data_IF_759667658800
#
_entry.id   IF_759667658800
#
_cell.length_a   1.000
_cell.length_b   1.000
_cell.length_c   1.000
_cell.angle_alpha   90.00
_cell.angle_beta   90.00
_cell.angle_gamma   90.00
#
_symmetry.space_group_name_H-M   'P 1'
#
loop_
_entity.id
_entity.type
_entity.pdbx_description
1 polymer ?
#
# COMPACT_ATOMS: atom_id res chain seq x y z
N UNK A 1 -11.04 -58.45 -31.43
CA UNK A 1 -10.45 -57.45 -31.48
C UNK A 1 -11.04 -56.14 -31.29
N UNK A 2 -10.63 -55.13 -30.62
CA UNK A 2 -11.34 -54.12 -30.74
C UNK A 2 -11.94 -53.09 -29.50
N UNK A 3 -12.12 -53.11 -28.72
CA UNK A 3 -12.90 -51.78 -27.55
C UNK A 3 -12.67 -50.58 -28.24
N UNK A 4 -14.06 -49.85 -28.60
CA UNK A 4 -14.09 -49.22 -28.98
C UNK A 4 -14.74 -47.93 -27.58
N UNK A 5 -13.96 -47.40 -27.11
CA UNK A 5 -13.75 -46.41 -26.15
C UNK A 5 -14.83 -44.86 -26.46
N UNK A 6 -16.07 -44.84 -26.23
CA UNK A 6 -16.70 -43.23 -26.22
C UNK A 6 -16.27 -42.52 -25.62
N UNK A 7 -15.36 -41.38 -25.33
CA UNK A 7 -15.28 -40.11 -24.42
C UNK A 7 -16.30 -39.30 -25.41
N UNK A 8 -17.26 -39.10 -24.42
CA UNK A 8 -17.81 -37.83 -24.52
C UNK A 8 -17.75 -36.71 -23.55
N UNK A 9 -17.51 -35.62 -23.86
CA UNK A 9 -16.82 -34.05 -23.57
C UNK A 9 -17.76 -33.83 -22.27
N UNK A 10 -17.32 -33.36 -21.19
CA UNK A 10 -18.31 -32.63 -20.66
C UNK A 10 -17.11 -31.24 -19.90
N UNK A 11 -16.70 -30.29 -21.19
CA UNK A 11 -15.79 -29.52 -20.86
C UNK A 11 -16.25 -28.27 -21.62
N UNK A 12 -17.32 -27.67 -21.49
CA UNK A 12 -17.52 -26.88 -22.44
C UNK A 12 -18.28 -25.44 -21.32
N UNK A 13 -19.10 -25.92 -20.64
CA UNK A 13 -19.99 -25.06 -19.54
C UNK A 13 -19.03 -24.01 -18.59
N UNK A 14 -18.21 -24.82 -18.01
CA UNK A 14 -17.27 -23.97 -17.24
C UNK A 14 -16.25 -22.86 -17.63
N UNK A 15 -15.78 -23.14 -18.91
CA UNK A 15 -15.15 -22.18 -19.82
C UNK A 15 -15.71 -20.67 -20.30
N UNK A 16 -16.70 -21.13 -20.89
CA UNK A 16 -17.31 -19.85 -20.99
C UNK A 16 -17.83 -18.95 -19.73
N UNK A 17 -18.28 -19.72 -18.53
CA UNK A 17 -18.60 -18.59 -17.70
C UNK A 17 -17.30 -17.89 -17.51
N UNK A 18 -15.89 -18.39 -17.42
CA UNK A 18 -14.84 -17.66 -17.33
C UNK A 18 -14.97 -16.87 -18.15
N UNK A 19 -15.01 -17.10 -19.45
CA UNK A 19 -15.02 -15.94 -20.43
C UNK A 19 -15.82 -15.02 -20.67
N UNK A 20 -17.44 -15.01 -19.65
CA UNK A 20 -18.43 -14.47 -19.62
C UNK A 20 -18.06 -13.24 -18.38
N UNK A 21 -17.04 -14.19 -17.33
CA UNK A 21 -16.97 -12.71 -16.62
C UNK A 21 -15.96 -11.79 -16.97
N UNK A 22 -15.14 -11.95 -17.45
CA UNK A 22 -13.80 -11.44 -18.11
C UNK A 22 -14.58 -10.25 -19.10
N UNK A 23 -15.83 -10.53 -19.76
CA UNK A 23 -16.22 -9.58 -20.37
C UNK A 23 -16.93 -8.34 -19.79
N UNK A 24 -17.09 -8.69 -18.61
CA UNK A 24 -18.50 -7.91 -17.49
C UNK A 24 -17.73 -6.71 -16.72
N UNK A 25 -16.39 -7.37 -17.00
CA UNK A 25 -15.36 -6.27 -16.46
C UNK A 25 -14.90 -4.82 -17.13
N UNK A 26 -15.01 -5.13 -18.31
CA UNK A 26 -14.88 -3.96 -19.59
C UNK A 26 -15.64 -3.00 -19.35
N UNK A 27 -16.03 -2.48 -17.74
CA UNK A 27 -16.54 -0.75 -18.41
C UNK A 27 -14.36 -0.50 -18.46
N UNK A 28 -14.44 0.58 -19.55
CA UNK A 28 -13.17 1.36 -20.07
C UNK A 28 -12.57 1.67 -18.60
N UNK A 29 -11.28 1.32 -17.87
CA UNK A 29 -10.79 1.94 -16.93
C UNK A 29 -10.20 3.01 -17.42
N UNK A 30 -10.54 4.48 -16.72
CA UNK A 30 -9.83 5.60 -16.75
C UNK A 30 -8.38 5.20 -17.03
N UNK A 31 -7.59 6.11 -18.17
CA UNK A 31 -6.31 6.54 -18.00
C UNK A 31 -5.48 6.61 -17.04
N UNK A 32 -5.02 6.73 -15.73
CA UNK A 32 -4.29 7.53 -14.68
C UNK A 32 -3.96 8.57 -15.10
N UNK A 33 -4.38 9.44 -14.09
CA UNK A 33 -4.46 11.21 -14.26
C UNK A 33 -4.01 11.62 -13.03
N UNK A 34 -3.26 12.72 -13.21
CA UNK A 34 -2.32 13.41 -12.45
C UNK A 34 -3.42 14.18 -11.50
N UNK A 35 -3.34 14.73 -10.31
CA UNK A 35 -4.72 15.19 -9.42
C UNK A 35 -5.70 15.13 -9.05
N UNK A 36 -5.56 13.17 -8.95
CA UNK A 36 -6.74 12.82 -9.00
C UNK A 36 -6.70 11.30 -7.79
N UNK A 37 -5.65 11.75 -6.60
CA UNK A 37 -6.20 11.47 -5.21
C UNK A 37 -6.33 12.68 -4.55
N UNK A 38 -7.59 12.33 -3.96
CA UNK A 38 -8.60 13.23 -3.32
C UNK A 38 -8.44 13.47 -1.42
N UNK A 39 -8.07 14.68 -1.56
CA UNK A 39 -8.14 14.58 0.26
C UNK A 39 -6.58 15.08 0.30
N UNK A 40 -5.65 15.48 0.25
CA UNK A 40 -4.33 15.71 1.25
C UNK A 40 -4.55 15.25 2.20
N UNK A 41 -4.14 13.78 2.30
CA UNK A 41 -3.70 13.64 3.82
C UNK A 41 -2.69 13.38 3.62
N UNK A 42 -1.76 13.54 5.10
CA UNK A 42 -0.23 13.73 5.38
C UNK A 42 0.08 12.82 5.90
N UNK A 43 -1.03 11.51 6.99
CA UNK A 43 -0.60 10.41 7.34
C UNK A 43 -1.61 9.31 6.85
N UNK A 44 -0.59 7.87 6.70
CA UNK A 44 -1.85 6.68 6.40
C UNK A 44 -1.37 5.85 7.56
N UNK A 45 -2.46 5.63 8.38
CA UNK A 45 -3.07 4.55 9.35
C UNK A 45 -3.49 3.61 8.54
N UNK A 46 -2.58 2.33 8.72
CA UNK A 46 -3.27 1.11 7.81
C UNK A 46 -3.24 -0.08 9.06
N UNK A 47 -4.24 -0.53 9.14
CA UNK A 47 -4.17 -1.57 9.86
C UNK A 47 -4.91 -3.20 9.40
N UNK A 48 -4.15 -3.55 10.16
CA UNK A 48 -4.45 -5.63 9.68
C UNK A 48 -5.50 -6.21 10.95
N UNK A 49 -6.75 -6.48 10.36
CA UNK A 49 -7.90 -6.97 11.02
C UNK A 49 -7.32 -8.42 11.59
N UNK A 50 -7.45 -8.53 12.31
CA UNK A 50 -8.04 -9.97 12.70
C UNK A 50 -9.04 -10.75 11.69
N UNK A 51 -8.63 -11.82 10.84
CA UNK A 51 -9.25 -12.87 10.66
C UNK A 51 -10.31 -13.41 11.18
N UNK A 52 -11.88 -13.73 10.87
CA UNK A 52 -12.90 -13.79 11.56
C UNK A 52 -12.21 -15.37 11.60
N UNK A 53 -12.94 -16.27 12.53
CA UNK A 53 -12.51 -17.79 12.82
C UNK A 53 -13.26 -18.52 11.78
N UNK A 54 -14.55 -18.11 11.83
CA UNK A 54 -15.77 -19.12 10.93
C UNK A 54 -15.12 -18.38 9.18
N UNK A 55 -14.44 -17.66 9.17
CA UNK A 55 -14.41 -17.43 7.29
C UNK A 55 -13.69 -18.16 6.53
N UNK A 56 -14.71 -19.08 5.61
CA UNK A 56 -14.82 -20.12 4.86
C UNK A 56 -13.38 -19.79 4.06
N UNK A 57 -12.74 -21.12 4.34
CA UNK A 57 -10.94 -21.02 3.97
C UNK A 57 -11.57 -20.86 1.79
N UNK A 58 -11.91 -20.05 1.94
CA UNK A 58 -11.71 -19.71 -0.11
C UNK A 58 -10.17 -19.62 -0.06
N UNK A 59 -9.74 -20.50 -1.10
CA UNK A 59 -8.51 -21.05 -0.86
C UNK A 59 -7.46 -19.74 -1.82
N UNK A 60 -6.67 -18.85 -1.06
CA UNK A 60 -5.33 -18.27 -2.03
C UNK A 60 -6.00 -16.81 -2.63
N UNK A 61 -6.80 -16.12 -2.40
CA UNK A 61 -7.41 -14.67 -3.36
C UNK A 61 -7.45 -13.79 -1.90
N UNK A 62 -6.12 -13.02 -2.38
CA UNK A 62 -6.37 -11.85 -1.33
C UNK A 62 -6.83 -10.96 -1.20
N UNK A 63 -7.71 -10.21 -0.18
CA UNK A 63 -9.10 -9.58 -0.43
C UNK A 63 -10.16 -10.16 -0.31
N UNK A 64 -10.51 -11.59 0.15
CA UNK A 64 -11.72 -12.15 -0.56
C UNK A 64 -12.56 -12.53 0.82
N UNK A 65 -12.26 -12.12 2.16
CA UNK A 65 -12.92 -12.44 3.13
C UNK A 65 -13.64 -11.04 4.12
N UNK A 66 -13.06 -9.81 3.49
CA UNK A 66 -12.86 -8.23 4.02
C UNK A 66 -14.47 -8.30 4.37
N UNK A 67 -15.11 -7.59 5.86
CA UNK A 67 -16.24 -7.25 6.47
C UNK A 67 -16.56 -6.17 5.12
N UNK A 68 -17.91 -6.28 4.86
CA UNK A 68 -18.10 -5.39 3.98
C UNK A 68 -18.49 -3.54 4.75
N UNK A 69 -18.55 -3.38 5.95
CA UNK A 69 -18.01 -2.71 6.76
C UNK A 69 -16.80 -2.34 7.54
N UNK A 70 -15.69 -2.24 6.92
CA UNK A 70 -14.21 -2.39 8.10
C UNK A 70 -14.23 -1.33 9.03
N UNK A 71 -14.80 -0.05 8.04
CA UNK A 71 -14.72 1.35 9.63
C UNK A 71 -15.71 0.71 10.74
N UNK A 72 -16.64 -0.39 10.89
CA UNK A 72 -17.01 -0.89 12.18
C UNK A 72 -16.36 -1.76 13.20
N UNK A 73 -14.91 -2.19 12.45
CA UNK A 73 -13.73 -3.04 13.21
C UNK A 73 -13.24 -2.16 14.21
N UNK A 74 -13.53 -2.76 15.60
CA UNK A 74 -12.76 -2.27 16.86
C UNK A 74 -11.57 -1.58 16.79
N UNK A 75 -10.56 -1.82 16.24
CA UNK A 75 -9.34 -1.49 15.79
C UNK A 75 -9.68 -0.35 15.34
N UNK A 76 -10.18 -0.41 14.13
CA UNK A 76 -10.78 0.95 13.36
C UNK A 76 -11.21 2.41 13.58
N UNK A 77 -12.81 1.47 14.06
CA UNK A 77 -13.06 2.96 15.27
C UNK A 77 -12.36 3.37 16.39
N UNK A 78 -11.28 2.73 16.99
CA UNK A 78 -10.10 2.76 18.06
C UNK A 78 -9.43 4.23 17.40
N UNK A 79 -8.87 4.39 16.09
CA UNK A 79 -7.72 4.52 15.44
C UNK A 79 -8.73 5.98 14.88
N UNK A 80 -10.08 6.02 14.78
CA UNK A 80 -11.14 7.17 14.10
C UNK A 80 -11.16 7.87 15.15
N UNK A 81 -11.65 7.23 16.54
CA UNK A 81 -11.68 8.15 17.76
C UNK A 81 -10.65 8.97 18.26
N UNK A 82 -9.40 8.51 18.20
CA UNK A 82 -8.46 9.20 18.40
C UNK A 82 -7.92 10.15 17.13
N UNK A 83 -7.92 10.17 15.93
CA UNK A 83 -7.77 10.95 15.31
C UNK A 83 -8.94 11.80 15.32
N UNK A 84 -10.09 11.49 15.71
CA UNK A 84 -11.09 13.13 15.81
C UNK A 84 -10.68 13.51 17.31
N UNK A 85 -10.30 12.86 17.97
CA UNK A 85 -9.71 13.50 19.14
C UNK A 85 -8.56 14.89 19.30
N UNK A 86 -7.70 14.32 18.42
CA UNK A 86 -6.44 15.10 17.78
C UNK A 86 -6.28 15.77 16.74
N UNK A 87 -8.05 15.57 15.74
CA UNK A 87 -7.97 16.67 14.53
C UNK A 87 -6.86 17.76 14.35
N UNK A 88 -7.26 18.77 15.16
CA UNK A 88 -6.47 19.49 15.26
C UNK A 88 -5.19 19.96 15.16
N UNK A 89 -4.52 18.92 15.44
CA UNK A 89 -3.18 18.55 16.43
C UNK A 89 -2.48 17.95 15.34
N UNK A 90 -2.96 16.36 14.84
CA UNK A 90 -2.35 15.67 13.76
C UNK A 90 -3.33 15.95 12.55
N UNK A 91 -2.36 16.43 11.79
CA UNK A 91 -2.93 16.92 10.11
C UNK A 91 -3.93 15.56 9.29
N UNK A 92 -4.36 15.75 8.35
CA UNK A 92 -5.48 14.85 7.86
C UNK A 92 -4.90 13.24 7.42
N UNK A 93 -5.43 12.34 8.75
CA UNK A 93 -5.39 11.28 8.52
C UNK A 93 -6.11 10.26 7.57
N UNK A 94 -5.23 9.47 7.01
CA UNK A 94 -6.01 8.65 6.29
C UNK A 94 -5.89 7.27 6.93
N UNK A 95 -7.32 6.34 6.97
CA UNK A 95 -7.26 4.78 7.53
C UNK A 95 -7.77 4.09 7.10
N UNK A 96 -6.71 2.99 6.35
CA UNK A 96 -7.18 2.19 5.43
C UNK A 96 -7.03 0.62 6.28
N UNK A 97 -7.71 -0.30 6.09
CA UNK A 97 -7.18 -1.72 6.48
C UNK A 97 -6.54 -2.63 5.33
N UNK A 98 -5.68 -3.21 6.12
CA UNK A 98 -4.60 -4.16 5.05
C UNK A 98 -4.71 -5.90 5.52
N UNK A 99 -4.41 -6.35 4.43
CA UNK A 99 -3.59 -7.89 4.51
C UNK A 99 -2.33 -8.02 4.13
N UNK A 100 -1.62 -8.92 4.66
CA UNK A 100 -0.24 -9.12 4.13
C UNK A 100 -0.92 -10.06 2.95
N UNK A 101 -0.09 -10.32 2.41
CA UNK A 101 -0.14 -10.90 0.74
C UNK A 101 0.68 -12.60 1.22
N UNK A 102 2.31 -12.12 2.10
CA UNK A 102 2.97 -13.07 2.24
C UNK A 102 2.19 -13.78 3.31
N UNK A 103 1.65 -13.08 4.40
CA UNK A 103 1.32 -14.13 5.50
C UNK A 103 -0.16 -13.95 5.82
N UNK A 104 -1.14 -14.58 4.85
CA UNK A 104 -2.36 -14.54 4.87
C UNK A 104 -3.23 -15.13 5.90
N UNK A 105 -2.50 -16.32 6.43
CA UNK A 105 -2.92 -17.09 7.09
C UNK A 105 -2.11 -16.78 8.68
N UNK A 106 -1.55 -16.00 8.65
CA UNK A 106 -1.52 -15.21 9.97
C UNK A 106 -1.64 -14.13 10.38
N UNK A 107 -2.33 -13.96 10.95
CA UNK A 107 -3.09 -12.53 11.05
C UNK A 107 -3.01 -12.70 12.78
N UNK A 108 -3.20 -11.32 13.67
CA UNK A 108 -3.34 -10.98 14.72
C UNK A 108 -4.56 -11.61 15.47
N UNK A 109 -4.26 -12.40 16.60
CA UNK A 109 -5.19 -12.97 17.18
C UNK A 109 -6.36 -11.68 17.92
N UNK A 110 -7.78 -12.65 18.54
CA UNK A 110 -8.65 -11.82 17.99
C UNK A 110 -8.47 -10.91 19.91
N UNK A 111 -8.81 -9.28 19.47
CA UNK A 111 -8.83 -8.42 20.44
C UNK A 111 -6.86 -7.66 20.27
N UNK A 112 -6.41 -8.43 19.18
CA UNK A 112 -5.17 -6.98 18.68
C UNK A 112 -5.11 -7.07 16.98
N UNK A 113 -3.97 -5.93 16.81
CA UNK A 113 -4.21 -5.73 15.21
C UNK A 113 -2.56 -5.65 14.85
N UNK A 114 -2.13 -5.90 13.60
CA UNK A 114 -1.24 -5.13 13.23
C UNK A 114 -1.37 -3.58 12.98
N UNK A 115 -0.56 -2.93 12.80
CA UNK A 115 -0.35 -1.08 12.75
C UNK A 115 0.98 -0.74 11.79
N UNK A 116 0.76 -0.42 10.46
CA UNK A 116 1.63 0.66 9.86
C UNK A 116 1.05 2.06 9.70
N UNK A 117 2.10 2.84 9.82
CA UNK A 117 1.89 4.06 10.00
C UNK A 117 3.20 4.88 9.15
N UNK A 118 2.66 5.62 7.67
CA UNK A 118 3.45 6.44 7.00
C UNK A 118 3.07 7.92 7.36
N UNK A 119 3.93 8.74 6.99
CA UNK A 119 5.16 8.16 6.60
C UNK A 119 6.50 8.17 7.55
N UNK A 120 5.86 7.79 8.92
CA UNK A 120 6.49 7.33 10.07
C UNK A 120 7.52 6.31 9.52
N UNK A 121 6.76 6.28 8.69
CA UNK A 121 7.56 4.17 8.33
C UNK A 121 7.87 2.99 9.97
N UNK A 122 6.97 3.62 10.76
CA UNK A 122 6.25 2.64 11.65
C UNK A 122 5.27 1.66 11.90
N UNK A 123 6.20 0.34 12.72
CA UNK A 123 4.99 -1.01 12.64
C UNK A 123 4.64 -1.33 13.87
N UNK A 124 3.68 -1.37 14.07
CA UNK A 124 3.61 -2.21 15.35
C UNK A 124 2.60 -3.92 14.88
N UNK A 125 3.31 -5.07 15.78
CA UNK A 125 2.72 -6.16 15.45
C UNK A 125 2.02 -6.56 17.01
N UNK A 126 1.20 -6.96 16.89
CA UNK A 126 0.12 -8.09 17.70
C UNK A 126 -0.47 -6.70 19.20
N UNK A 127 -0.95 -5.58 18.55
CA UNK A 127 -1.15 -4.11 19.15
C UNK A 127 -2.73 -4.67 19.30
N UNK A 128 -2.38 -4.71 21.10
CA UNK A 128 -4.11 -4.46 22.01
C UNK A 128 -4.89 -3.55 21.38
N UNK A 129 -6.42 -4.00 20.85
CA UNK A 129 -7.26 -2.74 20.56
C UNK A 129 -7.12 -1.45 21.22
N UNK A 130 -7.52 -1.66 22.31
CA UNK A 130 -7.33 -0.74 23.71
C UNK A 130 -6.06 0.64 23.20
N UNK A 131 -5.03 -0.25 22.99
CA UNK A 131 -3.68 0.73 22.72
C UNK A 131 -3.48 0.94 21.08
N UNK A 132 -4.36 0.92 20.62
CA UNK A 132 -4.48 1.72 18.93
C UNK A 132 -4.44 3.17 19.17
N UNK A 133 -5.06 3.71 19.73
CA UNK A 133 -5.29 5.09 20.02
C UNK A 133 -3.75 5.89 20.28
N UNK A 134 -3.20 5.21 21.34
CA UNK A 134 -1.98 5.56 22.18
C UNK A 134 -0.63 5.47 20.67
N UNK A 135 -0.80 4.39 19.86
CA UNK A 135 -0.07 3.94 18.73
C UNK A 135 -0.12 4.87 17.51
N UNK A 136 -1.54 5.34 17.64
CA UNK A 136 -1.62 6.32 16.27
C UNK A 136 -1.56 7.51 17.15
N UNK A 137 -1.82 7.72 18.28
CA UNK A 137 -0.69 9.25 18.56
C UNK A 137 0.81 9.52 18.81
N UNK A 138 1.18 8.26 18.51
CA UNK A 138 2.62 8.29 18.47
C UNK A 138 3.12 8.25 17.20
N UNK A 139 2.54 7.79 16.38
CA UNK A 139 2.74 7.52 14.77
C UNK A 139 2.72 9.03 13.62
N UNK A 140 1.55 9.86 14.89
CA UNK A 140 1.25 10.79 13.87
C UNK A 140 1.50 12.20 14.72
N UNK A 141 2.57 12.19 16.00
CA UNK A 141 2.81 13.43 16.55
C UNK A 141 4.16 13.98 16.13
N UNK A 142 4.29 15.28 15.75
CA UNK A 142 5.42 15.79 15.50
C UNK A 142 6.80 15.92 16.59
N UNK A 143 6.14 15.54 17.78
CA UNK A 143 7.16 15.48 19.22
C UNK A 143 6.33 14.40 19.62
N UNK A 144 6.64 12.97 19.44
CA UNK A 144 6.40 11.63 19.90
C UNK A 144 6.62 11.54 21.46
N UNK A 145 8.06 12.02 21.85
CA UNK A 145 8.78 12.12 23.30
C UNK A 145 7.78 12.77 24.14
N UNK A 146 7.18 14.11 23.71
CA UNK A 146 6.27 15.11 24.57
C UNK A 146 4.63 14.54 24.81
N UNK A 147 4.64 13.50 23.98
CA UNK A 147 3.09 12.88 24.15
C UNK A 147 2.81 12.57 25.98
N UNK A 148 1.68 12.87 26.38
CA UNK A 148 1.23 12.69 27.83
C UNK A 148 1.13 10.66 27.52
N UNK A 149 1.68 10.29 28.63
CA UNK A 149 1.58 8.76 28.18
C UNK A 149 2.36 7.86 29.51
N UNK A 150 1.93 7.54 30.19
CA UNK A 150 2.20 6.38 31.27
C UNK A 150 3.25 5.40 30.96
N UNK A 151 4.33 5.24 31.73
CA UNK A 151 5.12 4.43 31.55
C UNK A 151 5.44 3.57 30.81
N UNK A 152 4.38 2.69 31.87
CA UNK A 152 3.56 1.53 30.97
C UNK A 152 3.59 1.30 29.81
N UNK A 153 2.97 2.29 29.20
CA UNK A 153 1.99 2.10 28.04
C UNK A 153 3.30 2.44 26.94
N UNK A 154 3.88 3.23 27.07
CA UNK A 154 5.38 3.64 26.10
C UNK A 154 6.20 2.51 25.97
N UNK A 155 6.40 1.49 27.34
CA UNK A 155 7.04 0.42 27.30
C UNK A 155 6.41 -0.96 26.47
N UNK A 156 5.28 -0.80 26.52
CA UNK A 156 4.63 -1.80 26.08
C UNK A 156 4.46 -1.37 24.32
N UNK A 157 4.15 -0.34 23.38
CA UNK A 157 4.14 0.16 22.39
C UNK A 157 5.74 0.12 21.85
N UNK A 158 6.74 0.32 22.44
CA UNK A 158 7.91 0.07 22.42
C UNK A 158 8.42 -1.69 21.86
N UNK A 159 8.15 -2.18 22.93
CA UNK A 159 8.10 -3.62 22.47
C UNK A 159 7.33 -4.49 21.39
N UNK A 160 6.34 -3.66 21.01
CA UNK A 160 5.93 -4.39 19.83
C UNK A 160 6.12 -3.46 18.36
N UNK A 161 6.78 -2.22 18.14
CA UNK A 161 7.34 -1.53 17.37
C UNK A 161 8.51 -1.69 16.70
N UNK A 162 8.60 -1.83 15.73
CA UNK A 162 9.65 -1.90 14.57
C UNK A 162 9.71 -1.19 13.20
N UNK A 163 10.40 -0.84 12.49
CA UNK A 163 10.33 -0.07 11.41
C UNK A 163 9.31 -0.69 10.19
N UNK A 164 9.04 -0.03 9.23
CA UNK A 164 8.27 -1.11 7.81
C UNK A 164 9.43 -1.34 7.54
N UNK A 165 9.32 -2.22 6.15
CA UNK A 165 10.03 -2.33 4.96
C UNK A 165 10.28 -0.93 4.12
N UNK A 166 11.52 -1.07 3.31
CA UNK A 166 12.34 -0.21 2.86
C UNK A 166 11.39 0.41 1.63
N UNK A 167 10.62 -0.73 0.88
CA UNK A 167 9.65 0.06 0.55
C UNK A 167 7.80 -1.13 0.50
N UNK A 168 7.32 -0.63 0.84
CA UNK A 168 5.52 -1.35 0.94
C UNK A 168 4.58 -0.73 -0.25
N UNK A 169 4.35 -1.83 -0.37
CA UNK A 169 2.92 -2.05 -1.51
C UNK A 169 1.95 -2.69 -1.47
N UNK A 170 0.82 -1.01 -1.36
CA UNK A 170 -0.55 -1.26 -1.12
C UNK A 170 -1.37 -1.23 -2.41
N UNK A 171 -2.20 -2.75 -2.58
CA UNK A 171 -2.53 -2.93 -3.61
C UNK A 171 -4.55 -3.15 -2.97
N UNK A 172 -5.05 -2.05 -3.62
CA UNK A 172 -6.85 -2.29 -3.41
C UNK A 172 -7.36 -3.80 -3.79
N UNK A 173 -7.41 -5.09 -3.11
CA UNK A 173 -7.91 -6.07 -3.64
C UNK A 173 -9.68 -6.09 -3.07
N UNK A 174 -10.56 -4.61 -2.61
CA UNK A 174 -11.46 -5.07 -2.22
C UNK A 174 -12.78 -5.35 -2.76
N UNK A 175 -13.70 -6.65 -3.02
CA UNK A 175 -14.32 -6.95 -3.85
C UNK A 175 -15.87 -6.17 -3.61
N UNK A 176 -16.27 -5.61 -2.64
CA UNK A 176 -17.26 -5.57 -2.41
C UNK A 176 -17.91 -4.00 -2.38
N UNK A 177 -16.83 -3.23 -2.47
CA UNK A 177 -16.87 -1.40 -3.11
C UNK A 177 -16.94 -1.80 -4.39
N UNK A 178 -16.13 -2.37 -4.74
CA UNK A 178 -16.05 -2.07 -6.43
C UNK A 178 -16.01 -3.56 -7.09
N UNK A 179 -16.85 -4.12 -8.04
CA UNK A 179 -16.03 -5.55 -9.00
C UNK A 179 -14.74 -5.37 -9.67
N UNK A 180 -14.39 -3.93 -10.15
CA UNK A 180 -12.79 -3.77 -10.73
C UNK A 180 -11.89 -4.15 -9.66
N UNK A 181 -12.15 -3.42 -8.58
CA UNK A 181 -10.60 -3.74 -7.40
C UNK A 181 -10.99 -4.75 -7.17
N UNK A 182 -11.74 -5.60 -6.99
CA UNK A 182 -11.74 -7.04 -6.87
C UNK A 182 -11.70 -7.87 -8.20
N UNK A 183 -11.92 -7.57 -9.15
CA UNK A 183 -11.35 -8.62 -9.94
C UNK A 183 -9.68 -8.34 -10.79
N UNK A 184 -8.95 -6.99 -10.36
CA UNK A 184 -7.78 -6.82 -10.83
C UNK A 184 -6.83 -6.58 -9.99
N UNK A 185 -7.07 -6.36 -9.02
CA UNK A 185 -6.61 -6.18 -7.31
C UNK A 185 -5.68 -7.08 -6.66
N UNK A 186 -6.55 -8.41 -6.60
CA UNK A 186 -6.28 -9.83 -6.50
C UNK A 186 -4.93 -10.40 -7.19
N UNK A 187 -4.86 -10.48 -8.56
CA UNK A 187 -3.77 -11.13 -9.43
C UNK A 187 -3.09 -10.00 -9.80
N UNK A 188 -2.86 -8.70 -9.27
CA UNK A 188 -1.91 -7.71 -9.35
C UNK A 188 -0.96 -8.13 -8.20
N UNK A 189 -2.08 -7.84 -6.82
CA UNK A 189 -0.96 -8.02 -5.85
C UNK A 189 -0.48 -9.87 -5.35
N UNK A 190 -0.96 -10.46 -5.83
CA UNK A 190 -0.11 -12.10 -6.48
C UNK A 190 1.03 -12.02 -7.19
N UNK A 191 0.71 -11.10 -8.39
CA UNK A 191 2.12 -11.09 -9.46
C UNK A 191 3.40 -10.53 -8.78
N UNK A 192 2.54 -9.26 -7.67
CA UNK A 192 3.80 -8.32 -7.35
C UNK A 192 4.37 -9.04 -5.90
N UNK A 193 3.96 -9.79 -5.30
CA UNK A 193 4.51 -10.32 -4.60
C UNK A 193 5.49 -11.73 -5.28
N UNK A 194 4.40 -12.63 -6.09
CA UNK A 194 5.62 -13.45 -6.74
C UNK A 194 7.12 -13.46 -7.15
N UNK A 195 6.75 -11.82 -7.62
CA UNK A 195 8.19 -11.08 -8.87
C UNK A 195 8.86 -10.95 -7.25
N UNK A 196 8.73 -10.37 -6.47
CA UNK A 196 9.33 -10.07 -5.02
C UNK A 196 10.38 -11.08 -4.74
N UNK A 197 9.25 -12.14 -4.06
CA UNK A 197 9.75 -13.33 -4.14
C UNK A 197 10.54 -14.32 -4.99
N UNK A 198 10.53 -14.43 -5.86
CA UNK A 198 11.36 -14.74 -7.47
C UNK A 198 12.63 -14.30 -7.35
N UNK A 199 12.71 -12.64 -7.06
CA UNK A 199 14.25 -12.14 -7.28
C UNK A 199 14.97 -12.18 -5.53
N UNK A 200 14.19 -12.60 -4.53
CA UNK A 200 14.44 -12.80 -3.07
C UNK A 200 14.66 -11.31 -2.54
N UNK A 201 13.56 -10.39 -3.06
CA UNK A 201 13.30 -9.10 -2.29
C UNK A 201 12.45 -9.20 -1.13
N UNK A 202 12.07 -10.01 -0.50
CA UNK A 202 10.87 -10.19 0.84
C UNK A 202 11.27 -9.51 2.02
N UNK A 203 12.93 -9.38 2.36
CA UNK A 203 13.04 -8.71 3.74
C UNK A 203 13.05 -7.00 3.25
N UNK A 204 13.31 -6.56 1.57
CA UNK A 204 12.82 -5.27 1.53
C UNK A 204 12.18 -4.85 1.23
N UNK A 205 10.78 -5.75 0.78
CA UNK A 205 9.90 -5.16 -0.06
C UNK A 205 8.25 -6.23 0.35
N UNK A 206 7.58 -5.28 0.87
CA UNK A 206 6.52 -5.86 1.18
C UNK A 206 5.40 -5.47 0.21
N UNK A 207 4.52 -6.75 0.29
CA UNK A 207 3.19 -6.44 -0.60
C UNK A 207 1.72 -6.53 0.16
N UNK A 208 1.45 -5.74 -0.07
CA UNK A 208 -0.11 -5.58 0.94
C UNK A 208 -1.57 -5.75 0.22
N UNK A 209 -2.45 -6.35 0.40
CA UNK A 209 -4.02 -5.99 0.21
C UNK A 209 -4.30 -5.21 0.83
N UNK A 210 -5.18 -4.25 0.27
CA UNK A 210 -6.21 -3.50 1.00
C UNK A 210 -7.62 -3.69 0.89
N UNK A 211 -8.37 -2.93 1.77
CA UNK A 211 -9.60 -2.01 1.80
C UNK A 211 -9.78 -1.41 0.66
N UNK A 212 -10.75 -0.70 0.29
CA UNK A 212 -10.63 0.22 -1.00
C UNK A 212 -10.12 1.29 -0.57
N UNK A 213 -9.34 1.63 -1.76
CA UNK A 213 -8.25 3.26 -1.82
C UNK A 213 -8.22 3.51 -3.69
N UNK A 214 -8.16 4.83 -3.46
CA UNK A 214 -7.60 4.91 -4.97
C UNK A 214 -8.76 5.70 -6.34
N UNK A 215 -10.29 4.76 -5.93
CA UNK A 215 -11.45 4.94 -6.62
C UNK A 215 -11.12 4.19 -7.59
N UNK A 216 -12.23 3.28 -8.08
CA UNK A 216 -12.67 2.41 -9.15
C UNK A 216 -12.22 2.25 -10.18
N UNK A 217 -12.56 3.82 -10.60
CA UNK A 217 -12.77 4.49 -12.04
C UNK A 217 -11.01 3.96 -12.83
N UNK A 218 -9.74 3.94 -11.78
CA UNK A 218 -8.47 3.66 -11.76
C UNK A 218 -8.03 2.30 -11.47
N UNK A 219 -8.87 1.31 -11.12
CA UNK A 219 -8.40 0.17 -10.64
C UNK A 219 -7.49 -0.20 -11.03
N UNK A 220 -6.48 -1.06 -10.26
CA UNK A 220 -5.39 -1.43 -10.64
C UNK A 220 -4.60 -0.58 -9.47
N UNK A 221 -4.78 0.15 -8.65
CA UNK A 221 -4.62 1.03 -7.39
C UNK A 221 -3.12 0.70 -6.83
N UNK A 222 -2.67 1.34 -6.91
CA UNK A 222 -0.74 0.62 -5.97
C UNK A 222 -0.34 2.09 -5.44
N UNK A 223 -0.57 2.39 -4.10
CA UNK A 223 0.25 3.32 -3.28
C UNK A 223 1.85 2.69 -2.91
N UNK A 224 2.89 3.30 -3.19
CA UNK A 224 3.55 2.97 -2.52
C UNK A 224 4.52 3.95 -1.08
N UNK A 225 5.23 3.17 -0.25
CA UNK A 225 5.59 3.41 1.04
C UNK A 225 6.92 3.17 1.13
N UNK A 226 7.48 4.40 1.42
CA UNK A 226 9.19 3.82 1.68
C UNK A 226 9.99 4.99 2.12
N UNK A 227 10.68 5.49 2.91
CA UNK A 227 10.61 6.40 3.56
C UNK A 227 11.62 7.22 2.90
N UNK A 228 12.41 6.88 2.21
CA UNK A 228 14.11 7.33 1.70
C UNK A 228 13.71 6.71 0.29
N UNK A 229 12.67 5.95 0.18
CA UNK A 229 11.78 5.28 -1.36
C UNK A 229 11.53 6.62 -2.03
N UNK A 230 12.22 7.42 -3.40
CA UNK A 230 11.96 8.54 -4.23
C UNK A 230 10.42 8.31 -4.57
N UNK A 231 9.53 7.25 -4.44
CA UNK A 231 7.78 6.81 -4.56
C UNK A 231 7.40 7.01 -3.46
N UNK A 232 7.75 7.66 -2.39
CA UNK A 232 7.14 8.05 -0.67
C UNK A 232 5.95 8.27 -0.82
N UNK A 233 4.99 8.01 -0.86
CA UNK A 233 3.59 8.12 -1.09
C UNK A 233 2.97 8.34 -2.33
N UNK A 234 3.68 7.52 -3.28
CA UNK A 234 2.92 8.10 -4.71
C UNK A 234 2.02 7.35 -4.80
N UNK A 235 0.98 7.32 -5.53
CA UNK A 235 -0.45 6.62 -5.91
C UNK A 235 -0.44 6.10 -7.03
N UNK A 236 -0.25 4.87 -8.11
CA UNK A 236 -0.47 4.43 -9.30
C UNK A 236 -2.24 4.53 -9.37
N UNK A 237 -2.52 4.10 -10.90
CA UNK A 237 -3.50 3.30 -11.17
C UNK A 237 -3.44 2.69 -12.21
N UNK A 238 -4.26 1.93 -13.16
CA UNK A 238 -4.04 1.16 -14.26
C UNK A 238 -2.95 -0.07 -14.35
N UNK A 239 -2.42 -0.32 -13.14
CA UNK A 239 -1.51 -1.41 -12.93
C UNK A 239 -2.49 -2.66 -12.62
N UNK A 240 -1.57 -3.79 -13.34
CA UNK A 240 -2.26 -5.53 -13.62
C UNK A 240 -1.71 -6.41 -13.45
N UNK A 241 -1.51 -7.69 -13.40
CA UNK A 241 -0.90 -8.54 -13.85
C UNK A 241 -0.05 -8.37 -14.78
N UNK A 242 -0.35 -8.25 -15.73
CA UNK A 242 0.39 -8.13 -17.02
C UNK A 242 1.73 -7.09 -17.45
N UNK A 243 1.50 -5.99 -16.34
CA UNK A 243 2.35 -4.98 -16.23
C UNK A 243 2.78 -5.05 -15.15
N UNK A 244 3.18 -5.91 -14.04
CA UNK A 244 3.47 -5.61 -12.67
C UNK A 244 5.12 -5.86 -13.00
N UNK A 245 5.25 -6.73 -13.88
CA UNK A 245 6.90 -6.83 -13.90
C UNK A 245 7.18 -5.74 -14.23
N UNK A 246 7.23 -4.86 -15.22
CA UNK A 246 7.54 -3.73 -16.09
C UNK A 246 7.97 -3.07 -14.81
N UNK A 247 6.17 -2.60 -14.08
CA UNK A 247 6.10 -1.37 -13.02
C UNK A 247 6.97 -2.21 -11.84
N UNK A 248 7.20 -3.13 -11.26
CA UNK A 248 8.05 -3.55 -10.59
C UNK A 248 9.51 -3.18 -10.77
N UNK A 249 10.06 -3.32 -11.67
CA UNK A 249 11.45 -3.07 -12.68
C UNK A 249 11.38 -1.19 -12.87
N UNK A 250 10.71 -0.60 -13.03
CA UNK A 250 10.34 1.11 -12.92
C UNK A 250 10.46 1.46 -11.73
N UNK A 251 9.82 0.68 -10.59
CA UNK A 251 9.64 1.04 -8.88
C UNK A 251 11.46 1.14 -8.54
N UNK A 252 12.10 -0.13 -8.80
CA UNK A 252 12.97 -0.54 -7.99
C UNK A 252 14.34 0.55 -8.75
N UNK A 253 14.31 0.86 -9.93
CA UNK A 253 14.94 1.58 -10.74
C UNK A 253 14.62 3.29 -10.64
N UNK A 254 14.15 3.44 -10.06
CA UNK A 254 14.09 5.11 -9.62
C UNK A 254 15.05 5.39 -8.86
N UNK A 255 15.57 6.64 -9.24
CA UNK A 255 17.41 7.00 -9.03
C UNK A 255 16.66 8.21 -7.76
N UNK A 256 17.83 8.23 -7.03
CA UNK A 256 17.71 9.29 -5.76
C UNK A 256 17.90 10.91 -6.29
N UNK A 257 16.69 11.87 -6.06
CA UNK A 257 16.84 13.20 -6.60
C UNK A 257 16.06 12.80 -7.55
N UNK A 258 15.46 11.77 -8.18
CA UNK A 258 14.49 12.29 -9.53
C UNK A 258 12.96 12.24 -8.67
N UNK A 259 11.68 12.85 -9.46
CA UNK A 259 10.64 13.07 -8.39
C UNK A 259 9.78 12.14 -8.46
N UNK A 260 9.79 10.82 -8.19
CA UNK A 260 9.39 9.27 -8.11
C UNK A 260 8.64 8.78 -9.20
N UNK A 261 7.62 8.41 -9.39
CA UNK A 261 6.40 7.84 -10.21
C UNK A 261 6.16 9.41 -11.17
N UNK A 262 6.26 10.49 -10.89
CA UNK A 262 6.00 12.12 -11.56
C UNK A 262 7.21 12.03 -11.90
N UNK A 263 8.31 11.71 -12.28
CA UNK A 263 9.62 12.22 -13.46
C UNK A 263 10.00 10.84 -14.04
N UNK A 264 9.26 9.80 -13.53
CA UNK A 264 9.93 8.69 -14.21
C UNK A 264 9.13 7.58 -15.10
N UNK A 265 9.66 8.03 -16.17
CA UNK A 265 9.51 7.54 -18.10
C UNK A 265 8.30 6.15 -17.60
N UNK A 266 8.71 5.38 -17.52
CA UNK A 266 8.09 4.39 -16.93
C UNK A 266 6.81 4.01 -16.23
N UNK A 267 7.39 4.74 -14.91
CA UNK A 267 6.20 4.94 -14.12
C UNK A 267 4.85 6.20 -13.93
N UNK A 268 5.78 7.38 -15.18
CA UNK A 268 4.60 8.09 -15.02
C UNK A 268 3.46 7.86 -15.80
N UNK A 269 3.37 6.98 -16.67
CA UNK A 269 1.60 6.97 -17.43
C UNK A 269 0.76 6.02 -16.25
N UNK A 270 1.19 5.88 -14.90
CA UNK A 270 0.53 4.99 -14.19
C UNK A 270 0.09 5.86 -13.05
N UNK A 271 0.94 7.23 -12.75
CA UNK A 271 1.06 7.97 -11.17
C UNK A 271 0.09 8.73 -11.42
N UNK A 272 -0.83 9.11 -10.55
CA UNK A 272 -2.43 9.75 -10.13
C UNK A 272 -1.74 11.10 -9.04
N UNK A 273 -1.08 10.73 -8.24
CA UNK A 273 -0.48 12.09 -7.03
C UNK A 273 0.44 10.96 -5.77
N UNK A 274 0.87 12.42 -5.17
CA UNK A 274 1.50 12.07 -4.02
C UNK A 274 0.97 12.20 -3.05
N UNK A 275 0.90 11.83 -1.64
CA UNK A 275 0.24 11.66 -0.21
C UNK A 275 0.88 13.63 0.08
N UNK A 276 0.02 13.90 1.04
CA UNK A 276 0.77 15.34 1.20
C UNK A 276 0.29 16.64 0.17
N UNK A 277 0.30 16.18 -0.87
CA UNK A 277 0.28 17.29 -1.95
C UNK A 277 -1.13 17.33 -2.18
N UNK A 278 -1.40 18.64 -2.17
CA UNK A 278 -3.13 19.20 -3.06
C UNK A 278 -2.77 18.67 -4.71
N UNK A 279 -4.16 18.82 -5.09
CA UNK A 279 -4.63 18.55 -6.21
C UNK A 279 -4.02 19.29 -6.97
N UNK A 280 -3.44 20.69 -6.76
CA UNK A 280 -2.71 21.63 -7.79
C UNK A 280 -1.31 21.40 -7.78
N UNK A 281 -0.63 20.72 -6.70
CA UNK A 281 0.38 20.63 -6.20
C UNK A 281 0.70 19.27 -7.39
N UNK A 282 0.01 18.32 -7.10
CA UNK A 282 0.18 17.03 -7.85
C UNK A 282 0.37 17.31 -9.49
N UNK A 283 -0.54 18.03 -9.93
CA UNK A 283 -0.62 18.56 -11.47
C UNK A 283 0.83 19.39 -11.86
N UNK A 284 1.38 20.10 -10.74
CA UNK A 284 2.81 20.94 -10.76
C UNK A 284 3.49 19.94 -10.92
N UNK A 285 3.12 19.50 -10.03
CA UNK A 285 4.71 18.18 -9.84
C UNK A 285 4.74 17.09 -11.44
N UNK A 286 3.41 16.85 -11.60
CA UNK A 286 3.40 16.05 -12.99
C UNK A 286 3.63 16.94 -14.24
N UNK A 287 3.33 18.40 -14.73
CA UNK A 287 3.80 18.86 -15.09
C UNK A 287 5.25 19.11 -15.99
N UNK A 288 6.15 19.50 -14.29
CA UNK A 288 7.47 19.74 -14.34
C UNK A 288 8.31 18.38 -14.85
N UNK A 289 8.10 17.31 -13.97
CA UNK A 289 8.18 16.20 -14.66
C UNK A 289 8.53 15.26 -15.99
N UNK A 290 7.57 16.32 -16.59
CA UNK A 290 7.24 16.36 -17.79
C UNK A 290 8.42 16.66 -18.89
N UNK A 291 8.83 17.92 -18.62
CA UNK A 291 9.07 18.81 -19.13
C UNK A 291 11.09 18.03 -19.12
N UNK A 292 11.17 17.61 -19.73
CA UNK A 292 12.88 17.10 -20.12
C UNK A 292 13.44 18.11 -21.35
N UNK A 293 13.71 19.10 -20.80
CA UNK A 293 14.48 20.22 -21.73
C UNK A 293 16.14 18.92 -21.58
N UNK A 294 16.85 18.79 -22.44
CA UNK A 294 18.21 18.36 -22.36
C UNK A 294 18.76 18.80 -21.61
N UNK A 295 18.95 19.03 -20.62
CA UNK A 295 20.49 20.23 -19.68
C UNK A 295 21.85 18.93 -19.63
N UNK A 296 22.42 19.72 -20.17
CA UNK A 296 24.06 19.11 -20.21
C UNK A 296 24.26 19.75 -18.82
N UNK A 297 25.14 18.46 -17.98
CA UNK A 297 25.94 18.25 -17.23
C UNK A 297 26.47 19.54 -16.59
N UNK A 298 26.50 19.08 -15.07
CA UNK A 298 26.92 19.94 -13.52
C UNK A 298 27.26 18.74 -12.59
N UNK A 299 28.13 18.42 -13.07
CA UNK A 299 28.50 16.80 -12.01
C UNK A 299 29.51 17.02 -10.25
N UNK A 300 29.01 18.05 -9.82
CA UNK A 300 29.12 18.47 -8.59
C UNK A 300 28.34 18.50 -7.68
N UNK A 301 27.56 18.00 -7.61
CA UNK A 301 26.12 18.59 -6.89
C UNK A 301 25.92 16.65 -5.92
N UNK A 302 26.16 15.92 -7.14
CA UNK A 302 25.52 14.37 -6.47
C UNK A 302 26.15 13.90 -5.33
N UNK A 303 27.94 14.25 -4.78
CA UNK A 303 28.45 13.76 -4.25
C UNK A 303 28.25 14.01 -2.36
N UNK A 304 27.75 15.48 -2.10
CA UNK A 304 26.92 16.01 -1.09
C UNK A 304 25.94 15.21 -0.08
N UNK A 305 24.72 14.84 -1.24
CA UNK A 305 23.54 14.38 -0.92
C UNK A 305 23.92 13.11 -0.60
N UNK A 306 24.95 12.18 -0.92
CA UNK A 306 24.86 10.34 -0.50
C UNK A 306 25.79 10.56 0.65
N UNK A 307 26.88 11.77 1.50
CA UNK A 307 26.52 11.40 2.69
C UNK A 307 25.88 11.71 3.85
N UNK A 308 24.73 13.06 3.27
CA UNK A 308 23.71 13.28 3.99
C UNK A 308 23.17 11.70 4.36
N UNK A 309 22.30 11.10 3.05
CA UNK A 309 21.51 10.47 3.32
C UNK A 309 22.30 9.05 3.88
N UNK A 310 23.25 8.54 4.07
CA UNK A 310 24.45 7.68 4.71
C UNK A 310 24.15 7.47 5.85
N UNK A 311 24.46 9.23 6.44
CA UNK A 311 24.33 9.60 7.82
C UNK A 311 22.99 9.33 8.25
N UNK A 312 21.70 9.89 7.88
CA UNK A 312 20.03 9.99 8.12
C UNK A 312 20.65 7.98 8.27
N UNK A 313 20.44 7.20 7.27
CA UNK A 313 20.20 5.68 7.08
C UNK A 313 20.65 5.01 8.45
N UNK A 314 22.27 6.01 8.77
CA UNK A 314 22.66 5.38 9.83
C UNK A 314 22.06 5.30 11.23
N UNK A 315 21.45 7.22 11.83
CA UNK A 315 20.67 7.38 12.48
C UNK A 315 19.87 6.49 13.08
N UNK A 316 18.83 6.56 12.01
CA UNK A 316 17.71 5.31 11.76
C UNK A 316 17.84 3.77 12.46
N UNK A 317 19.30 3.61 11.52
CA UNK A 317 19.63 2.01 12.62
C UNK A 317 19.85 1.79 13.80
N UNK A 318 20.17 3.27 14.22
CA UNK A 318 20.85 3.00 15.86
C UNK A 318 19.43 3.70 16.62
N UNK A 319 18.24 3.86 16.30
CA UNK A 319 17.20 4.00 16.86
C UNK A 319 17.19 5.65 17.28
N UNK A 320 18.15 6.88 17.08
CA UNK A 320 18.06 7.61 17.32
C UNK A 320 17.29 9.05 17.06
N UNK A 321 16.58 8.44 15.68
CA UNK A 321 15.25 9.30 14.91
C UNK A 321 14.15 7.81 15.06
#
# INVERSE_FOLDING_TARGET
>A
MLQACAARPLLQASALRALSCCAAAAEELAAAKPGTVSGPYDQHILLQLPRPVDAVRAPGVPGAWWPQLVEREPAVVEAFREVARRGDVIGKVKITAFEEVARRDEGPPPGACNLLAFPAGLQFDGLPVEQVGLAVALATADEPNKLPMRASDRRALTACMAATHDLSLFVCCHAARDARCGQLGPPLAASLHRLVRARGLEEHVAVYATSHIGGHKYAGNVVCYGAVHPCDGDWFGGVNAGNAESFLDALLAVELGVDGGAEHAALRPFWRGRMGLSKEEQRELWEQGGGIEELEGSGDEEEEIDEELEQLLAERRRGLL
#
